data_IF_539347293826
#
_entry.id   IF_539347293826
#
_cell.length_a   1.000
_cell.length_b   1.000
_cell.length_c   1.000
_cell.angle_alpha   90.00
_cell.angle_beta   90.00
_cell.angle_gamma   90.00
#
_symmetry.space_group_name_H-M   'P 1'
#
loop_
_entity.id
_entity.type
_entity.pdbx_description
1 polymer ?
#
# COMPACT_ATOMS: atom_id res chain seq x y z
N UNK A 1 13.64 20.50 -2.81
CA UNK A 1 12.52 20.19 -2.25
C UNK A 1 11.92 19.71 -3.66
N UNK A 2 12.14 18.26 -3.23
CA UNK A 2 11.52 17.31 -4.42
C UNK A 2 10.12 17.48 -4.67
N UNK A 3 9.58 18.36 -5.69
CA UNK A 3 7.77 18.70 -6.02
C UNK A 3 6.98 17.04 -6.67
N UNK A 4 7.92 16.04 -6.44
CA UNK A 4 7.27 15.37 -6.85
C UNK A 4 6.61 13.69 -6.20
N UNK A 5 7.52 14.07 -4.86
CA UNK A 5 7.24 13.36 -3.63
C UNK A 5 5.60 13.35 -3.17
N UNK A 6 5.04 12.52 -2.98
CA UNK A 6 3.53 12.58 -2.23
C UNK A 6 3.63 11.75 -1.12
N UNK A 7 3.21 11.99 0.07
CA UNK A 7 3.05 11.25 1.23
C UNK A 7 1.22 11.61 1.51
N UNK A 8 0.69 10.11 1.44
CA UNK A 8 -0.74 9.57 1.86
C UNK A 8 -1.14 8.84 3.07
N UNK A 9 -2.09 9.08 3.72
CA UNK A 9 -2.74 7.98 4.91
C UNK A 9 -3.85 6.60 4.11
N UNK A 10 -3.29 6.03 4.59
CA UNK A 10 -3.59 4.40 4.00
C UNK A 10 -4.53 3.60 5.04
N UNK A 11 -5.83 3.53 4.97
CA UNK A 11 -6.59 3.24 6.45
C UNK A 11 -6.68 1.97 5.92
N UNK A 12 -7.15 1.02 6.90
CA UNK A 12 -7.62 -0.71 6.70
C UNK A 12 -9.00 -0.08 7.42
N UNK A 13 -9.96 -1.40 7.16
CA UNK A 13 -11.18 -1.55 8.12
C UNK A 13 -10.43 -2.14 9.50
N UNK A 14 -11.38 -1.96 10.03
CA UNK A 14 -11.25 -2.12 11.68
C UNK A 14 -12.30 -3.20 12.29
N UNK A 15 -12.27 -3.70 12.79
CA UNK A 15 -11.19 -4.32 13.70
C UNK A 15 -11.29 -5.61 13.50
N UNK A 16 -10.61 -6.21 12.41
CA UNK A 16 -10.27 -7.91 12.04
C UNK A 16 -9.32 -8.51 13.29
N UNK A 17 -9.68 -9.62 13.49
CA UNK A 17 -9.95 -10.48 14.96
C UNK A 17 -8.49 -11.41 14.51
N UNK A 18 -8.12 -11.06 13.25
CA UNK A 18 -7.08 -12.45 12.86
C UNK A 18 -4.93 -11.58 12.74
N UNK A 19 -5.49 -10.36 12.41
CA UNK A 19 -4.30 -9.38 11.54
C UNK A 19 -4.16 -8.33 12.11
N UNK A 20 -2.69 -7.66 12.22
CA UNK A 20 -2.72 -6.48 12.24
C UNK A 20 -2.07 -5.87 10.78
N UNK A 21 -3.43 -5.58 10.33
CA UNK A 21 -3.15 -4.93 8.75
C UNK A 21 -2.09 -4.23 8.39
N UNK A 22 -2.13 -3.02 9.44
CA UNK A 22 -1.64 -2.03 9.11
C UNK A 22 -0.01 -2.25 9.84
N UNK A 23 0.57 -2.81 10.44
CA UNK A 23 1.91 -3.07 10.34
C UNK A 23 2.71 -4.48 9.31
N UNK A 24 1.50 -5.57 9.01
CA UNK A 24 1.73 -6.42 7.96
C UNK A 24 1.93 -5.68 6.95
N UNK A 25 1.13 -4.51 6.22
CA UNK A 25 0.87 -3.56 4.98
C UNK A 25 2.45 -2.48 5.18
N UNK A 26 2.56 -1.98 6.31
CA UNK A 26 3.74 -1.39 6.73
C UNK A 26 5.52 -2.08 6.24
N UNK A 27 5.22 -3.61 6.47
CA UNK A 27 6.57 -4.03 6.47
C UNK A 27 6.84 -4.49 4.69
N UNK A 28 5.49 -4.69 4.34
CA UNK A 28 5.61 -5.08 2.87
C UNK A 28 5.77 -3.76 2.09
N UNK A 29 5.14 -2.69 1.92
CA UNK A 29 5.88 -1.63 1.51
C UNK A 29 7.04 -0.94 1.51
N UNK A 30 7.70 -1.37 3.12
CA UNK A 30 8.74 -0.69 2.99
C UNK A 30 9.98 -1.36 2.25
N UNK A 31 9.80 -2.72 2.49
CA UNK A 31 10.78 -3.66 1.33
C UNK A 31 10.67 -3.44 -0.14
N UNK A 32 9.64 -2.17 -0.93
CA UNK A 32 9.54 -2.56 -1.68
C UNK A 32 10.08 -1.15 -2.54
N UNK A 33 11.26 -0.72 -3.36
CA UNK A 33 11.96 0.55 -4.03
C UNK A 33 11.15 1.36 -4.60
N UNK A 34 9.87 1.36 -4.72
CA UNK A 34 8.80 2.07 -5.23
C UNK A 34 8.55 3.31 -4.08
N UNK A 35 8.71 2.88 -2.49
CA UNK A 35 7.84 3.96 -1.75
C UNK A 35 9.45 4.30 -0.65
N UNK A 36 9.61 5.11 -0.60
CA UNK A 36 10.42 5.80 0.06
C UNK A 36 10.35 5.68 1.26
N UNK A 37 9.12 5.94 1.87
CA UNK A 37 9.00 6.07 3.77
C UNK A 37 7.30 5.40 3.81
N UNK A 38 7.75 4.48 5.01
CA UNK A 38 6.27 3.59 5.43
C UNK A 38 6.60 4.11 7.06
N UNK A 39 5.02 4.58 7.98
CA UNK A 39 5.06 5.01 8.86
C UNK A 39 3.85 4.35 9.46
N UNK A 40 3.17 3.39 10.52
CA UNK A 40 2.42 3.46 10.92
C UNK A 40 1.97 4.45 12.43
N UNK A 41 0.55 5.08 11.57
CA UNK A 41 0.24 6.59 12.25
C UNK A 41 -0.52 5.84 13.28
N UNK A 42 -0.86 4.92 13.44
CA UNK A 42 -2.31 4.15 14.31
C UNK A 42 -3.15 2.69 14.00
N UNK A 43 -3.95 2.01 14.74
CA UNK A 43 -4.23 0.54 14.27
C UNK A 43 -4.13 -0.04 13.38
N UNK A 44 -5.20 0.84 12.39
CA UNK A 44 -5.84 0.61 11.17
C UNK A 44 -5.24 1.79 10.12
N UNK A 45 -3.84 2.33 10.22
CA UNK A 45 -3.69 3.48 9.67
C UNK A 45 -2.10 3.64 9.69
N UNK A 46 -1.50 3.81 8.25
CA UNK A 46 0.00 3.94 7.97
C UNK A 46 -0.09 4.93 6.69
N UNK A 47 1.21 5.70 7.17
CA UNK A 47 1.25 6.59 6.47
C UNK A 47 2.29 6.80 5.07
N UNK A 48 2.33 6.62 3.51
CA UNK A 48 2.55 6.40 2.60
C UNK A 48 3.49 7.26 1.95
N UNK A 49 4.94 7.50 2.47
CA UNK A 49 5.37 8.60 1.13
C UNK A 49 5.98 7.85 -0.12
N UNK A 50 5.98 8.51 -1.18
CA UNK A 50 6.61 7.93 -2.54
C UNK A 50 6.49 8.78 -3.75
N UNK A 51 7.42 8.30 -4.36
CA UNK A 51 7.64 9.24 -6.05
C UNK A 51 6.74 9.35 -6.60
N UNK A 52 6.14 10.09 -6.85
CA UNK A 52 4.70 10.39 -8.39
C UNK A 52 5.28 9.73 -9.27
N UNK A 53 6.43 9.95 -10.23
CA UNK A 53 7.12 9.48 -11.02
C UNK A 53 7.49 8.32 -11.14
N UNK A 54 7.23 7.03 -10.17
CA UNK A 54 7.40 5.98 -10.00
C UNK A 54 6.16 4.96 -9.59
N UNK A 55 5.05 5.74 -8.70
CA UNK A 55 3.77 4.97 -8.13
C UNK A 55 2.94 5.95 -8.09
N UNK A 56 1.61 5.48 -8.36
CA UNK A 56 0.13 6.32 -7.89
C UNK A 56 -0.09 5.87 -6.33
N UNK A 57 -1.30 6.48 -5.45
CA UNK A 57 -1.75 5.90 -4.47
C UNK A 57 -2.64 5.04 -4.82
N UNK A 58 -3.37 4.78 -5.80
CA UNK A 58 -4.12 3.65 -6.51
C UNK A 58 -3.48 2.90 -6.97
N UNK A 59 -2.25 2.52 -7.42
CA UNK A 59 -1.37 2.00 -7.62
C UNK A 59 -1.25 1.08 -6.85
N UNK A 60 -0.88 1.65 -5.32
CA UNK A 60 -0.46 0.75 -4.23
C UNK A 60 -1.23 0.45 -3.41
N UNK A 61 -2.37 1.30 -3.44
CA UNK A 61 -3.85 0.70 -2.80
C UNK A 61 -4.19 -0.87 -3.69
N UNK A 62 -4.35 -0.84 -4.90
CA UNK A 62 -5.01 -2.16 -6.10
C UNK A 62 -3.65 -3.10 -5.61
N UNK A 63 -2.61 -2.81 -5.64
CA UNK A 63 -1.49 -4.22 -4.89
C UNK A 63 -1.45 -4.84 -3.33
N UNK A 64 -2.23 -3.91 -2.78
CA UNK A 64 -2.59 -4.28 -1.47
C UNK A 64 -3.84 -4.72 -1.37
N UNK A 65 -4.62 -4.56 -2.56
CA UNK A 65 -6.30 -5.13 -2.26
C UNK A 65 -5.70 -6.95 -2.84
N UNK A 66 -5.44 -6.86 -4.08
CA UNK A 66 -4.62 -8.07 -4.60
C UNK A 66 -3.72 -8.95 -3.10
N UNK A 67 -2.87 -8.41 -2.42
CA UNK A 67 -2.60 -9.35 -1.84
C UNK A 67 -3.37 -9.67 -0.16
N UNK A 68 -4.76 -9.12 -0.26
CA UNK A 68 -5.44 -9.38 0.47
C UNK A 68 -6.04 -8.62 1.97
N UNK A 69 -5.45 -7.52 1.76
CA UNK A 69 -5.43 -6.23 2.74
C UNK A 69 -6.79 -5.84 2.21
N UNK A 70 -7.55 -5.27 3.33
CA UNK A 70 -8.81 -4.65 3.58
C UNK A 70 -8.75 -2.88 3.74
N UNK A 71 -8.61 -2.46 2.96
CA UNK A 71 -8.61 -1.50 3.24
C UNK A 71 -9.95 -0.79 3.26
N UNK A 72 -10.12 0.72 3.67
CA UNK A 72 -11.44 1.19 4.62
C UNK A 72 -11.99 2.16 3.42
N UNK A 73 -13.23 1.24 3.17
CA UNK A 73 -13.75 2.10 1.75
C UNK A 73 -15.19 2.73 2.51
N UNK A 74 -15.05 3.35 3.74
CA UNK A 74 -16.11 4.14 3.91
C UNK A 74 -16.36 5.32 2.85
N UNK A 75 -17.43 5.91 2.82
CA UNK A 75 -17.90 7.28 1.61
C UNK A 75 -16.81 8.18 1.77
N UNK A 76 -16.29 8.67 2.75
CA UNK A 76 -15.52 9.76 3.05
C UNK A 76 -14.03 9.14 2.36
N UNK A 77 -13.49 7.99 2.87
CA UNK A 77 -12.19 7.44 2.17
C UNK A 77 -12.45 7.20 1.01
N UNK A 78 -13.58 7.04 0.23
CA UNK A 78 -13.63 6.78 -1.19
C UNK A 78 -13.64 8.28 -2.00
N UNK A 79 -14.47 8.81 -1.27
CA UNK A 79 -14.36 10.44 -1.92
C UNK A 79 -12.50 10.81 -2.09
N UNK A 80 -11.78 10.86 -0.51
CA UNK A 80 -10.41 10.84 -0.80
C UNK A 80 -9.39 10.24 -1.57
N UNK A 81 -10.07 9.34 -2.10
CA UNK A 81 -9.37 8.35 -2.96
C UNK A 81 -9.38 9.23 -4.42
N UNK A 82 -10.57 9.54 -4.65
CA UNK A 82 -10.63 9.82 -6.17
C UNK A 82 -10.58 11.32 -6.31
N UNK A 83 -10.16 11.73 -4.90
CA UNK A 83 -9.68 13.45 -5.15
C UNK A 83 -8.05 13.25 -5.21
N UNK A 84 -7.38 12.25 -5.09
CA UNK A 84 -5.86 11.73 -4.55
C UNK A 84 -5.69 11.39 -6.22
N UNK A 85 -6.60 10.67 -6.63
CA UNK A 85 -5.88 9.88 -8.01
C UNK A 85 -6.31 11.03 -9.17
N UNK A 86 -7.18 11.79 -8.98
CA UNK A 86 -7.22 13.13 -9.97
C UNK A 86 -6.63 14.62 -9.82
N UNK A 87 -5.65 14.46 -8.52
CA UNK A 87 -4.34 15.31 -8.25
C UNK A 87 -3.23 14.28 -9.25
N UNK A 88 -2.88 13.26 -8.85
CA UNK A 88 -2.02 12.50 -9.01
C UNK A 88 -2.14 12.52 -10.64
N UNK A 89 -2.97 12.24 -11.72
CA UNK A 89 -3.24 12.15 -12.71
C UNK A 89 -2.89 13.35 -12.90
N UNK A 90 -3.65 14.84 -12.94
CA UNK A 90 -3.04 15.92 -13.00
C UNK A 90 -1.44 16.33 -13.61
N UNK A 91 -1.20 15.75 -12.15
CA UNK A 91 0.41 15.85 -11.99
C UNK A 91 0.99 15.43 -13.00
N UNK A 92 0.68 14.18 -12.57
CA UNK A 92 1.70 13.26 -13.82
C UNK A 92 1.85 13.71 -15.02
N UNK A 93 0.67 14.52 -15.51
CA UNK A 93 0.73 15.14 -17.15
C UNK A 93 1.31 15.82 -17.22
N UNK A 94 1.05 16.75 -16.25
CA UNK A 94 2.22 18.07 -16.44
C UNK A 94 3.93 18.10 -16.33
N UNK A 95 4.28 17.25 -15.14
CA UNK A 95 5.66 16.30 -15.20
C UNK A 95 5.84 15.97 -16.49
N UNK A 96 4.70 15.72 -17.72
CA UNK A 96 5.20 14.74 -18.37
C UNK A 96 6.24 13.38 -18.65
N UNK A 97 5.74 13.02 -17.03
CA UNK A 97 5.93 11.95 -16.88
C UNK A 97 5.47 10.55 -17.73
N UNK A 98 6.84 10.24 -19.24
CA UNK A 98 6.06 9.23 -20.03
C UNK A 98 6.56 8.28 -19.18
N UNK A 99 5.01 6.86 -18.62
CA UNK A 99 5.54 5.73 -18.10
C UNK A 99 6.13 5.08 -18.65
N UNK A 100 7.48 4.52 -18.04
CA UNK A 100 8.25 3.76 -18.55
C UNK A 100 7.82 2.12 -18.24
N UNK A 101 6.91 2.22 -17.52
CA UNK A 101 5.87 0.96 -17.13
C UNK A 101 4.11 1.64 -17.13
N UNK A 102 3.24 0.74 -18.49
CA UNK A 102 2.29 0.93 -18.12
C UNK A 102 1.24 -0.12 -17.22
N UNK A 103 1.53 1.15 -15.71
CA UNK A 103 0.49 1.16 -15.15
C UNK A 103 0.53 -0.45 -14.09
N UNK A 104 1.58 -1.73 -14.68
CA UNK A 104 1.74 -2.77 -14.18
C UNK A 104 3.02 -3.12 -13.42
N UNK A 105 3.76 -2.32 -13.58
CA UNK A 105 5.33 -2.31 -12.80
C UNK A 105 5.31 -2.73 -11.62
N UNK A 106 4.63 -1.51 -11.63
CA UNK A 106 4.46 -0.89 -9.14
C UNK A 106 3.95 -2.44 -9.23
N UNK A 107 2.51 -3.07 -9.57
CA UNK A 107 1.58 -4.07 -8.83
C UNK A 107 2.88 -5.46 -8.82
N UNK A 108 3.55 -5.54 -9.90
CA UNK A 108 4.49 -7.04 -9.99
C UNK A 108 5.57 -6.95 -9.24
N UNK A 109 5.93 -5.88 -9.05
CA UNK A 109 7.19 -5.26 -8.11
C UNK A 109 6.50 -5.68 -6.52
N UNK A 110 5.27 -5.38 -6.49
CA UNK A 110 4.80 -5.26 -4.91
C UNK A 110 4.94 -6.86 -4.80
N UNK A 111 3.86 -7.25 -5.88
CA UNK A 111 3.12 -8.69 -5.41
C UNK A 111 4.76 -9.62 -5.77
N UNK A 112 6.23 -9.34 -6.23
CA UNK A 112 7.55 -10.30 -6.50
C UNK A 112 7.95 -10.02 -4.64
N UNK A 113 8.05 -8.67 -4.14
CA UNK A 113 8.34 -8.39 -3.15
C UNK A 113 7.90 -9.27 -1.65
N UNK A 114 6.67 -9.17 -1.96
CA UNK A 114 5.30 -10.16 -0.63
C UNK A 114 5.63 -11.51 -0.89
N UNK A 115 5.80 -12.48 -2.59
CA UNK A 115 6.09 -13.36 -2.75
C UNK A 115 7.27 -13.71 -2.15
N UNK A 116 8.61 -12.76 -1.77
CA UNK A 116 9.80 -13.49 -1.26
C UNK A 116 9.49 -13.93 0.32
N UNK A 117 8.55 -13.41 1.00
CA UNK A 117 8.85 -13.41 2.47
C UNK A 117 7.73 -14.33 2.95
N UNK A 118 7.58 -14.57 4.07
CA UNK A 118 6.90 -15.97 4.92
C UNK A 118 6.18 -14.38 5.88
N UNK A 119 5.01 -13.87 5.56
CA UNK A 119 4.41 -13.18 6.48
C UNK A 119 3.36 -13.50 7.39
N UNK A 120 3.59 -12.97 8.88
CA UNK A 120 2.89 -13.50 9.62
C UNK A 120 0.85 -13.20 9.20
N UNK A 121 0.88 -12.53 8.56
CA UNK A 121 -0.50 -12.66 7.67
C UNK A 121 -0.75 -14.15 7.02
N UNK A 122 0.39 -14.64 6.27
CA UNK A 122 -0.07 -16.27 5.32
C UNK A 122 0.07 -17.38 6.45
N UNK A 123 -0.12 -17.02 7.83
CA UNK A 123 0.11 -18.30 8.81
C UNK A 123 -1.27 -18.69 8.95
N UNK A 124 -1.88 -19.71 7.84
CA UNK A 124 -3.19 -20.64 7.94
C UNK A 124 -3.29 -21.38 9.36
N UNK A 125 -1.62 -21.36 9.59
CA UNK A 125 -2.08 -22.70 10.71
C UNK A 125 -2.61 -22.45 11.94
N UNK A 126 -3.62 -22.90 12.55
CA UNK A 126 -4.78 -23.03 13.37
C UNK A 126 -3.80 -22.62 14.51
N UNK A 127 -4.84 -21.70 15.31
CA UNK A 127 -4.09 -21.03 16.75
C UNK A 127 -3.15 -22.50 17.75
N UNK A 128 -3.98 -23.63 17.55
CA UNK A 128 -3.01 -24.84 18.44
C UNK A 128 -2.18 -24.94 17.68
N UNK A 129 -1.85 -25.06 16.79
CA UNK A 129 -0.20 -25.44 16.30
C UNK A 129 0.96 -24.60 16.18
N UNK A 130 0.35 -23.33 17.11
CA UNK A 130 1.42 -22.73 17.28
C UNK A 130 2.21 -22.40 18.07
N UNK A 131 2.18 -23.58 19.19
CA UNK A 131 2.73 -23.54 20.61
C UNK A 131 3.55 -24.69 20.68
N UNK A 132 3.58 -25.44 19.70
CA UNK A 132 4.42 -26.58 19.73
C UNK A 132 6.15 -26.32 19.08
N UNK A 133 6.53 -25.35 19.01
CA UNK A 133 7.95 -25.37 18.48
C UNK A 133 8.42 -23.73 19.34
#
# INVERSE_FOLDING_TARGET
>A
MDTTVCARELAFRGPHREADQAPAAALLLSNSPMVEEVAVTGPNRVMVRYDLRQVTFAEIESALEELGFHLDNSMLTRLRRAYYTYCEDTRRANLKVRSNCFGHCARRIFVREYQKHEHGCRDQRPEHWRSYW
#
